data_IF_852754600825
#
_entry.id   IF_852754600825
#
_cell.length_a   1.000
_cell.length_b   1.000
_cell.length_c   1.000
_cell.angle_alpha   90.00
_cell.angle_beta   90.00
_cell.angle_gamma   90.00
#
_symmetry.space_group_name_H-M   'P 1'
#
loop_
_entity.id
_entity.type
_entity.pdbx_description
1 polymer ?
#
# COMPACT_ATOMS: atom_id res chain seq x y z
N UNK A 1 -8.60 -5.47 0.81
CA UNK A 1 -9.26 -6.73 0.71
C UNK A 1 -9.09 -7.58 -0.97
N UNK A 2 -9.93 -6.72 -1.58
CA UNK A 2 -9.47 -7.38 -3.05
C UNK A 2 -8.39 -7.43 -4.03
N UNK A 3 -7.67 -6.67 -3.81
CA UNK A 3 -6.29 -6.35 -4.02
C UNK A 3 -5.58 -7.49 -3.78
N UNK A 4 -5.43 -7.73 -2.49
CA UNK A 4 -5.30 -8.95 -2.03
C UNK A 4 -5.57 -10.47 -2.18
N UNK A 5 -6.69 -10.65 -2.06
CA UNK A 5 -7.36 -11.81 -2.92
C UNK A 5 -6.87 -11.63 -4.30
N UNK A 6 -6.93 -11.08 -5.21
CA UNK A 6 -6.30 -11.33 -6.11
C UNK A 6 -4.79 -11.61 -6.56
N UNK A 7 -4.42 -10.99 -5.27
CA UNK A 7 -2.63 -11.64 -5.75
C UNK A 7 -2.42 -12.97 -4.80
N UNK A 8 -2.86 -13.03 -4.02
CA UNK A 8 -3.23 -14.26 -3.49
C UNK A 8 -3.24 -15.32 -4.55
N UNK A 9 -4.55 -15.24 -4.87
CA UNK A 9 -5.04 -16.09 -6.41
C UNK A 9 -4.02 -16.45 -7.36
N UNK A 10 -3.60 -14.55 -7.62
CA UNK A 10 -2.46 -15.31 -8.87
C UNK A 10 -1.30 -15.61 -8.39
N UNK A 11 -0.86 -15.92 -7.06
CA UNK A 11 0.35 -16.62 -6.81
C UNK A 11 -0.33 -18.39 -7.00
N UNK A 12 -1.20 -18.06 -6.39
CA UNK A 12 -1.40 -19.94 -6.71
C UNK A 12 -1.63 -20.37 -8.31
N UNK A 13 -2.07 -19.43 -8.76
CA UNK A 13 -2.72 -19.89 -10.50
C UNK A 13 -1.43 -19.73 -11.43
N UNK A 14 -0.42 -19.04 -10.78
CA UNK A 14 0.71 -18.77 -11.28
C UNK A 14 1.46 -20.48 -11.36
N UNK A 15 1.88 -20.86 -9.70
CA UNK A 15 1.98 -21.82 -8.45
C UNK A 15 1.91 -22.96 -9.78
N UNK A 16 0.42 -23.44 -9.78
CA UNK A 16 -0.19 -24.43 -10.53
C UNK A 16 0.55 -24.54 -12.06
N UNK A 17 0.22 -23.65 -12.68
CA UNK A 17 0.98 -23.21 -14.16
C UNK A 17 2.21 -23.49 -14.10
N UNK A 18 3.23 -23.77 -13.38
CA UNK A 18 4.39 -23.79 -13.39
C UNK A 18 4.98 -25.11 -13.26
N UNK A 19 3.88 -26.31 -12.33
CA UNK A 19 4.55 -27.27 -11.81
C UNK A 19 3.43 -28.19 -12.71
N UNK A 20 2.25 -27.84 -13.16
CA UNK A 20 1.55 -28.89 -13.75
C UNK A 20 1.80 -29.98 -14.62
N UNK A 21 2.51 -31.07 -14.50
CA UNK A 21 3.32 -31.82 -15.71
C UNK A 21 4.81 -32.07 -15.45
N UNK A 22 5.14 -31.04 -14.23
CA UNK A 22 6.69 -31.25 -13.89
C UNK A 22 7.03 -32.36 -13.46
N UNK A 23 7.57 -33.31 -13.95
CA UNK A 23 7.95 -34.08 -13.03
C UNK A 23 8.89 -34.04 -12.14
N UNK A 24 8.24 -34.43 -10.15
CA UNK A 24 9.15 -34.12 -9.52
C UNK A 24 10.44 -34.80 -9.31
N UNK A 25 11.67 -34.00 -9.43
CA UNK A 25 12.68 -34.55 -9.40
C UNK A 25 12.79 -35.57 -8.33
N UNK A 26 13.13 -36.65 -8.42
CA UNK A 26 13.06 -37.90 -7.42
C UNK A 26 14.61 -37.16 -6.60
N UNK A 27 15.23 -36.49 -5.96
CA UNK A 27 16.78 -36.38 -5.15
C UNK A 27 16.29 -37.37 -4.12
N UNK A 28 17.66 -38.01 -4.84
CA UNK A 28 17.79 -39.20 -3.76
C UNK A 28 18.49 -38.66 -1.68
N UNK A 29 18.37 -37.04 -1.75
CA UNK A 29 19.12 -36.25 -0.75
C UNK A 29 17.70 -36.41 0.15
N UNK A 30 17.75 -36.96 1.17
CA UNK A 30 16.81 -36.32 2.31
C UNK A 30 16.13 -34.98 2.33
N UNK A 31 14.62 -34.77 2.32
CA UNK A 31 13.78 -33.81 2.75
C UNK A 31 12.69 -33.22 1.78
N UNK A 32 12.46 -33.37 0.56
CA UNK A 32 11.87 -32.86 -0.47
C UNK A 32 10.46 -33.80 -0.30
N UNK A 33 9.17 -33.14 0.15
CA UNK A 33 8.18 -34.23 -0.28
C UNK A 33 7.95 -34.25 -1.44
N UNK A 34 7.32 -34.77 -2.12
CA UNK A 34 7.34 -34.80 -3.47
C UNK A 34 5.79 -34.02 -3.51
N UNK A 35 5.28 -33.01 -3.94
CA UNK A 35 3.97 -32.87 -4.07
C UNK A 35 3.27 -33.21 -6.03
N UNK A 36 2.26 -34.19 -5.47
CA UNK A 36 1.63 -34.86 -6.73
C UNK A 36 0.52 -33.74 -7.18
N UNK A 37 0.55 -33.39 -8.26
CA UNK A 37 -0.41 -32.20 -8.76
C UNK A 37 -1.56 -32.76 -9.97
N UNK A 38 -2.53 -32.74 -9.36
CA UNK A 38 -3.74 -33.04 -10.41
C UNK A 38 -3.43 -32.22 -11.47
N UNK A 39 -3.64 -33.07 -12.90
CA UNK A 39 -3.57 -31.68 -13.90
C UNK A 39 -5.55 -31.69 -14.57
N UNK A 40 -6.05 -31.98 -13.55
CA UNK A 40 -7.38 -32.06 -13.11
C UNK A 40 -8.16 -31.27 -12.33
N UNK A 41 -7.43 -30.53 -11.95
CA UNK A 41 -7.96 -29.61 -10.13
C UNK A 41 -8.72 -29.27 -10.97
N UNK A 42 -10.28 -29.10 -10.58
CA UNK A 42 -11.53 -28.61 -10.86
C UNK A 42 -11.40 -26.82 -10.31
N UNK A 43 -10.42 -26.57 -9.51
CA UNK A 43 -10.84 -25.24 -8.29
C UNK A 43 -10.07 -24.21 -8.99
N UNK A 44 -9.06 -24.39 -10.09
CA UNK A 44 -8.48 -23.58 -11.10
C UNK A 44 -9.15 -22.74 -11.50
N UNK A 45 -10.50 -23.31 -12.19
CA UNK A 45 -11.15 -22.98 -12.77
C UNK A 45 -11.86 -22.10 -12.34
N UNK A 46 -12.52 -22.24 -10.90
CA UNK A 46 -13.24 -21.43 -10.11
C UNK A 46 -12.10 -20.25 -9.47
N UNK A 47 -10.98 -20.26 -9.62
CA UNK A 47 -9.99 -19.47 -9.00
C UNK A 47 -10.17 -18.44 -10.02
N UNK A 48 -10.07 -19.19 -11.02
CA UNK A 48 -9.77 -17.57 -12.43
C UNK A 48 -11.07 -16.82 -12.82
N UNK A 49 -12.11 -17.79 -12.64
CA UNK A 49 -13.62 -17.19 -12.46
C UNK A 49 -13.93 -16.07 -11.92
N UNK A 50 -13.46 -16.56 -10.33
CA UNK A 50 -13.32 -15.50 -9.68
C UNK A 50 -12.79 -14.11 -9.57
N UNK A 51 -11.40 -14.37 -9.88
CA UNK A 51 -10.45 -13.40 -10.27
C UNK A 51 -11.19 -12.59 -11.49
N UNK A 52 -11.59 -12.92 -12.38
CA UNK A 52 -12.41 -12.28 -13.36
C UNK A 52 -13.82 -11.68 -12.81
N UNK A 53 -14.04 -11.96 -11.96
CA UNK A 53 -15.41 -11.01 -11.33
C UNK A 53 -14.81 -10.35 -10.43
N UNK A 54 -14.10 -10.36 -9.73
CA UNK A 54 -13.63 -9.40 -8.54
C UNK A 54 -13.04 -8.28 -9.72
N UNK A 55 -12.11 -8.58 -10.70
CA UNK A 55 -11.73 -7.38 -11.74
C UNK A 55 -12.71 -6.48 -12.64
N UNK A 56 -14.34 -7.19 -12.77
CA UNK A 56 -15.24 -6.57 -13.25
C UNK A 56 -15.92 -6.12 -12.05
N UNK A 57 -15.58 -6.14 -11.06
CA UNK A 57 -16.39 -5.33 -9.93
C UNK A 57 -15.70 -3.88 -10.02
N UNK A 58 -14.38 -4.21 -9.94
CA UNK A 58 -13.43 -2.96 -9.75
C UNK A 58 -13.77 -2.23 -10.88
N UNK A 59 -13.92 -2.45 -11.73
CA UNK A 59 -13.80 -1.87 -13.33
C UNK A 59 -15.34 -0.92 -12.94
N UNK A 60 -16.44 -2.06 -12.94
CA UNK A 60 -17.68 -1.58 -12.78
C UNK A 60 -17.84 -0.21 -11.35
N UNK A 61 -17.08 -0.99 -9.97
CA UNK A 61 -17.30 0.84 -8.95
C UNK A 61 -15.99 1.67 -9.05
N UNK A 62 -15.34 1.84 -10.49
CA UNK A 62 -14.22 2.30 -10.48
C UNK A 62 -14.33 3.94 -9.35
N UNK A 63 -15.39 4.55 -10.08
CA UNK A 63 -15.60 6.21 -9.97
C UNK A 63 -16.08 5.80 -8.42
N UNK A 64 -16.32 5.16 -7.85
CA UNK A 64 -17.05 4.96 -6.09
C UNK A 64 -15.75 4.72 -5.59
N UNK A 65 -15.04 3.76 -5.94
CA UNK A 65 -13.44 3.50 -5.34
C UNK A 65 -12.47 4.99 -5.04
N UNK A 66 -12.53 5.74 -6.33
CA UNK A 66 -11.88 6.85 -6.40
C UNK A 66 -12.39 7.92 -5.47
N UNK A 67 -13.49 8.16 -5.72
CA UNK A 67 -14.50 8.95 -5.26
C UNK A 67 -13.95 9.05 -3.34
N UNK A 68 -14.14 7.63 -2.95
CA UNK A 68 -13.91 7.50 -1.39
C UNK A 68 -12.14 7.12 -1.47
N UNK A 69 -11.12 7.14 -1.76
CA UNK A 69 -9.96 7.18 -2.21
C UNK A 69 -9.42 8.57 -1.69
N UNK A 70 -9.75 9.75 -2.64
CA UNK A 70 -9.60 11.07 -2.88
C UNK A 70 -10.37 11.46 -1.81
N UNK A 71 -11.25 11.37 -0.98
CA UNK A 71 -11.75 11.34 0.25
C UNK A 71 -11.18 11.11 1.33
N UNK A 72 -10.64 10.08 1.64
CA UNK A 72 -9.30 9.77 2.53
C UNK A 72 -8.13 10.48 2.41
N UNK A 73 -7.81 10.51 1.66
CA UNK A 73 -5.94 10.96 1.23
C UNK A 73 -6.26 12.57 1.86
N UNK A 74 -7.83 13.07 0.68
CA UNK A 74 -7.95 14.83 1.24
C UNK A 74 -7.89 14.94 3.38
N UNK A 75 -8.42 13.86 3.51
CA UNK A 75 -8.34 13.54 5.12
C UNK A 75 -7.25 13.53 5.44
N UNK A 76 -6.68 12.90 5.22
CA UNK A 76 -5.12 12.35 5.95
C UNK A 76 -4.68 13.69 5.52
N UNK A 77 -4.23 14.48 4.92
CA UNK A 77 -3.58 15.87 4.84
C UNK A 77 -3.43 16.33 6.42
N UNK A 78 -4.84 16.59 6.75
CA UNK A 78 -4.92 16.86 7.90
C UNK A 78 -4.61 16.19 9.25
N UNK A 79 -4.78 15.14 9.19
CA UNK A 79 -4.22 14.08 10.04
C UNK A 79 -2.77 14.12 10.19
N UNK A 80 -2.02 14.19 8.62
CA UNK A 80 -0.47 14.32 9.02
C UNK A 80 -0.33 15.22 9.46
N UNK A 81 -0.54 16.34 8.73
CA UNK A 81 -0.57 17.80 9.73
C UNK A 81 -0.40 18.13 11.10
N UNK A 82 -1.91 17.33 11.49
CA UNK A 82 -1.56 17.50 12.94
C UNK A 82 -0.82 16.38 13.66
N UNK A 83 -0.34 15.37 12.66
CA UNK A 83 0.55 14.36 14.08
C UNK A 83 2.27 15.27 13.64
N UNK A 84 2.51 16.20 12.29
CA UNK A 84 3.74 16.94 12.24
C UNK A 84 3.66 18.27 13.29
N UNK A 85 2.62 18.37 13.67
CA UNK A 85 2.70 19.47 14.84
C UNK A 85 2.54 19.32 16.41
N UNK A 86 2.99 17.64 16.03
CA UNK A 86 2.78 17.41 18.03
C UNK A 86 3.57 17.49 18.61
N UNK A 87 3.84 17.55 20.12
CA UNK A 87 4.93 17.78 20.98
C UNK A 87 6.06 16.86 20.82
N UNK A 88 5.97 16.04 20.66
CA UNK A 88 6.77 14.82 20.36
C UNK A 88 7.72 14.82 19.01
N UNK A 89 6.76 15.35 18.18
CA UNK A 89 7.22 15.54 16.65
C UNK A 89 8.41 16.56 16.71
N UNK A 90 7.79 17.67 17.44
CA UNK A 90 8.82 18.96 17.24
C UNK A 90 10.16 19.07 18.74
N UNK A 91 9.78 18.26 19.51
CA UNK A 91 11.37 17.67 20.31
C UNK A 91 12.16 16.73 19.31
N UNK A 92 11.78 15.89 18.08
CA UNK A 92 12.54 14.73 17.47
C UNK A 92 13.48 16.04 16.65
N UNK A 93 14.93 15.95 16.78
CA UNK A 93 16.24 16.94 16.04
C UNK A 93 15.70 16.00 14.56
N UNK A 94 14.89 16.76 13.51
CA UNK A 94 14.27 16.07 12.21
C UNK A 94 15.55 17.03 11.19
N UNK A 95 16.72 16.21 10.78
CA UNK A 95 17.60 16.68 9.68
C UNK A 95 16.35 17.83 8.57
N UNK A 96 16.93 19.03 7.90
CA UNK A 96 16.19 19.39 6.71
C UNK A 96 15.68 19.17 5.71
N UNK A 97 16.19 18.00 5.44
CA UNK A 97 15.62 17.43 4.03
C UNK A 97 14.36 16.58 4.47
N UNK A 98 14.69 15.41 5.76
CA UNK A 98 13.12 15.33 5.96
C UNK A 98 12.36 15.71 6.62
N UNK A 99 12.75 17.03 7.01
CA UNK A 99 11.35 17.60 6.88
C UNK A 99 10.86 18.38 5.66
N UNK A 100 11.52 18.66 5.31
CA UNK A 100 10.99 19.01 3.59
C UNK A 100 10.56 18.14 3.23
N UNK A 101 10.73 17.19 2.82
CA UNK A 101 9.81 15.86 2.24
C UNK A 101 8.49 16.07 3.13
N UNK A 102 8.42 15.70 4.28
CA UNK A 102 7.06 15.74 5.13
C UNK A 102 6.49 16.93 5.03
N UNK A 103 6.78 17.89 4.33
CA UNK A 103 6.06 19.41 4.26
C UNK A 103 5.56 19.39 2.87
N UNK A 104 6.31 18.58 1.95
CA UNK A 104 6.01 18.12 0.43
C UNK A 104 4.84 16.98 0.21
N UNK A 105 4.77 16.01 1.07
CA UNK A 105 3.66 15.05 0.85
C UNK A 105 2.23 15.65 1.82
N UNK A 106 2.62 16.52 2.86
CA UNK A 106 1.24 17.26 3.04
C UNK A 106 0.51 17.76 1.71
N UNK A 107 1.71 19.09 1.26
CA UNK A 107 1.53 19.74 -0.05
C UNK A 107 0.82 18.75 -0.93
N UNK A 108 1.49 17.68 -1.36
CA UNK A 108 0.60 16.93 -2.79
C UNK A 108 -1.00 16.63 -2.10
N UNK A 109 -1.48 16.13 -0.63
CA UNK A 109 -2.63 15.74 -0.49
C UNK A 109 -3.52 16.48 -0.51
N UNK A 110 -3.05 17.96 0.06
CA UNK A 110 -3.48 19.10 0.00
C UNK A 110 -4.54 19.58 -1.56
N UNK A 111 -3.00 19.67 -2.34
CA UNK A 111 -4.08 19.94 -3.90
C UNK A 111 -4.84 18.98 -4.34
N UNK A 112 -5.16 18.10 -3.93
CA UNK A 112 -5.93 17.06 -4.42
C UNK A 112 -7.44 17.54 -5.00
N UNK A 113 -7.99 16.94 -5.85
CA UNK A 113 -8.98 17.39 -6.13
C UNK A 113 -10.17 17.28 -5.61
N UNK A 114 -11.23 18.15 -5.16
CA UNK A 114 -11.92 17.79 -4.48
C UNK A 114 -13.53 16.70 -4.82
N UNK A 115 -13.30 15.99 -3.98
CA UNK A 115 -14.59 14.97 -4.59
C UNK A 115 -15.72 15.73 -4.36
N UNK A 116 -16.38 16.88 -3.56
CA UNK A 116 -17.54 17.42 -3.70
C UNK A 116 -17.78 18.24 -5.13
N UNK A 117 -16.79 19.11 -5.92
CA UNK A 117 -17.03 19.98 -6.99
C UNK A 117 -17.05 18.98 -8.55
N UNK A 118 -16.50 18.20 -8.77
CA UNK A 118 -15.78 17.43 -9.80
C UNK A 118 -16.68 16.21 -10.50
N UNK A 119 -17.43 15.71 -11.61
CA UNK A 119 -17.48 14.46 -11.61
C UNK A 119 -16.60 13.60 -11.31
N UNK A 120 -16.60 12.63 -10.47
CA UNK A 120 -15.83 11.85 -10.01
C UNK A 120 -15.33 10.46 -10.75
N UNK A 121 -16.15 10.55 -12.40
CA UNK A 121 -15.46 9.78 -12.97
C UNK A 121 -14.45 10.10 -14.23
N UNK A 122 -14.40 11.40 -14.08
CA UNK A 122 -13.82 11.88 -15.40
C UNK A 122 -12.20 12.40 -14.21
N UNK A 123 -12.57 12.24 -13.17
CA UNK A 123 -11.15 12.92 -12.48
C UNK A 123 -9.43 12.29 -12.70
N UNK A 124 -8.58 13.09 -13.37
CA UNK A 124 -7.29 12.27 -13.64
C UNK A 124 -6.45 12.94 -12.64
N UNK A 125 -5.77 11.86 -11.75
CA UNK A 125 -5.26 12.51 -10.53
C UNK A 125 -3.43 11.54 -10.46
N UNK A 126 -2.71 12.39 -10.65
CA UNK A 126 -1.35 11.71 -10.75
C UNK A 126 -0.97 12.03 -9.12
N UNK A 127 -0.75 10.46 -8.76
CA UNK A 127 0.07 11.02 -7.58
C UNK A 127 1.35 9.84 -6.95
N UNK A 128 2.09 10.07 -8.56
CA UNK A 128 3.10 9.35 -8.66
C UNK A 128 4.45 9.94 -7.36
N UNK A 129 4.50 11.86 -7.57
CA UNK A 129 5.39 12.58 -6.89
C UNK A 129 4.85 11.92 -5.37
N UNK A 130 3.50 12.13 -4.71
CA UNK A 130 3.68 11.84 -3.67
C UNK A 130 3.79 10.45 -3.08
N UNK A 131 3.77 9.70 -3.87
CA UNK A 131 4.43 8.27 -3.70
C UNK A 131 5.73 8.51 -3.57
N UNK A 132 6.32 8.74 -4.52
CA UNK A 132 8.16 9.12 -4.65
C UNK A 132 8.46 9.39 -3.31
N UNK A 133 8.06 10.36 -2.60
CA UNK A 133 8.16 11.38 -2.06
C UNK A 133 8.26 10.76 -0.52
N UNK A 134 7.10 9.46 -0.18
CA UNK A 134 6.50 8.43 1.16
C UNK A 134 7.86 7.60 0.94
N UNK A 135 8.10 7.03 -0.28
CA UNK A 135 9.28 6.43 -0.20
C UNK A 135 10.53 6.52 0.14
N UNK A 136 10.65 8.25 -0.51
CA UNK A 136 11.96 8.93 0.32
C UNK A 136 12.19 8.72 1.37
N UNK A 137 10.83 9.43 2.19
CA UNK A 137 10.87 9.57 3.85
C UNK A 137 11.32 7.98 4.56
N UNK A 138 10.46 6.75 4.05
CA UNK A 138 10.69 5.74 4.14
C UNK A 138 12.60 5.03 4.22
N UNK A 139 12.57 5.35 3.42
CA UNK A 139 14.43 4.96 3.09
C UNK A 139 15.44 5.98 3.73
N UNK A 140 14.78 7.09 4.04
CA UNK A 140 15.62 7.92 5.22
C UNK A 140 15.53 7.51 6.44
N UNK A 141 14.33 7.04 7.06
CA UNK A 141 14.07 6.81 8.52
C UNK A 141 14.76 4.95 8.90
N UNK A 142 14.49 4.25 7.59
CA UNK A 142 15.27 3.33 7.91
C UNK A 142 16.45 3.30 7.54
N UNK A 143 17.06 3.83 6.94
CA UNK A 143 18.64 4.06 7.01
C UNK A 143 19.21 3.60 8.29
N UNK A 144 20.29 3.09 8.49
CA UNK A 144 20.96 3.24 9.99
C UNK A 144 21.88 4.38 10.40
N UNK A 145 22.49 5.15 8.96
CA UNK A 145 22.86 6.33 8.89
C UNK A 145 22.19 8.03 8.79
N UNK A 146 20.41 7.39 8.96
CA UNK A 146 19.77 8.73 9.86
C UNK A 146 19.55 8.85 11.31
N UNK A 147 19.83 10.41 12.08
CA UNK A 147 19.60 10.75 12.78
C UNK A 147 18.34 10.18 13.61
N UNK A 148 17.28 9.58 12.67
CA UNK A 148 16.00 9.53 12.84
C UNK A 148 15.39 8.09 12.69
N UNK A 149 15.62 7.17 13.68
CA UNK A 149 14.54 5.96 13.19
C UNK A 149 13.10 5.85 13.14
N UNK A 150 12.56 4.75 12.16
CA UNK A 150 11.52 4.52 11.82
C UNK A 150 10.45 4.68 12.98
N UNK A 151 11.14 3.65 14.18
CA UNK A 151 10.52 3.60 15.43
C UNK A 151 10.21 4.76 16.79
N UNK A 152 11.17 5.49 16.29
CA UNK A 152 11.17 6.90 17.18
C UNK A 152 10.52 7.43 16.26
N UNK A 153 10.43 7.78 15.07
CA UNK A 153 9.68 8.80 14.69
C UNK A 153 7.96 8.07 14.99
N UNK A 154 7.82 7.28 14.77
CA UNK A 154 6.12 6.52 15.06
C UNK A 154 6.03 6.54 16.72
N UNK A 155 6.88 6.40 17.37
CA UNK A 155 6.37 6.83 19.05
C UNK A 155 6.30 8.01 19.19
N UNK A 156 7.12 8.78 18.87
CA UNK A 156 7.25 10.60 19.11
C UNK A 156 5.40 10.90 18.43
N UNK A 157 5.44 10.67 17.50
CA UNK A 157 3.72 10.79 16.87
C UNK A 157 2.71 10.25 17.47
N UNK A 158 2.60 8.63 17.68
CA UNK A 158 1.90 8.48 18.28
C UNK A 158 0.33 9.13 19.72
N UNK A 159 -0.47 9.40 19.42
CA UNK A 159 -1.14 10.17 20.19
C UNK A 159 -2.22 9.23 20.82
N UNK A 160 -2.38 9.37 21.84
CA UNK A 160 -3.27 8.07 22.41
C UNK A 160 -4.61 7.87 22.13
N UNK A 161 -4.74 6.53 21.50
CA UNK A 161 -5.64 5.84 20.45
C UNK A 161 -5.82 5.95 19.44
N UNK A 162 -4.40 7.43 18.54
CA UNK A 162 -4.73 7.39 17.22
C UNK A 162 -2.68 6.54 16.80
N UNK A 163 -3.33 6.00 15.60
CA UNK A 163 -2.07 5.96 14.74
C UNK A 163 -1.24 7.34 14.86
N UNK A 164 0.15 6.62 14.78
CA UNK A 164 1.08 7.92 14.18
C UNK A 164 1.46 8.18 12.30
N UNK A 165 2.33 9.05 12.66
CA UNK A 165 3.12 9.57 11.68
C UNK A 165 3.69 8.51 10.52
N UNK A 166 4.11 7.14 10.58
CA UNK A 166 4.17 6.40 9.52
C UNK A 166 3.26 5.46 9.81
N UNK A 167 2.41 5.11 10.37
CA UNK A 167 1.06 4.46 9.94
C UNK A 167 0.20 5.12 9.42
N UNK A 168 -0.12 6.53 9.02
CA UNK A 168 -1.00 7.32 8.89
C UNK A 168 -1.08 7.33 7.32
N UNK A 169 1.05 8.44 6.97
CA UNK A 169 1.49 7.96 5.54
C UNK A 169 1.44 6.68 5.00
N UNK A 170 1.75 5.83 5.42
CA UNK A 170 1.69 4.48 4.92
C UNK A 170 -0.23 3.87 4.04
N UNK A 171 -0.89 4.47 5.15
CA UNK A 171 -2.21 4.58 4.73
C UNK A 171 -2.44 5.03 3.66
N UNK A 172 -2.08 6.34 3.97
CA UNK A 172 -2.28 7.61 2.66
C UNK A 172 -1.40 7.22 1.18
N UNK A 173 -0.25 6.25 1.51
CA UNK A 173 0.29 5.61 0.13
C UNK A 173 -0.55 4.34 -0.50
N UNK A 174 -0.99 3.66 0.78
CA UNK A 174 -2.08 2.71 0.05
C UNK A 174 -3.18 2.99 -0.45
N UNK A 175 -3.87 3.93 -0.25
CA UNK A 175 -4.64 5.09 -0.72
C UNK A 175 -4.69 5.60 -2.11
N UNK A 176 -3.43 5.78 -2.53
CA UNK A 176 -3.08 6.69 -3.76
C UNK A 176 -2.52 6.17 -4.97
#
# INVERSE_FOLDING_TARGET
>A
MVFSALALAQCEVIWYFQHVGVASSKSKTARVVPVDIDPNDPTIGFLLDGMDHLCCLVRKYIAAIRGYSLSYLSSSAGRIRFLLGTPGMVALDIDASLKGLLQQIVHHLEHLPKPQSENISAITCDLSDFRKDWLSILLMVTSSRSSINIRHLEKATVSTGKEGLLSEGNAAYNWS
#
